data_IF_298511483989
#
_entry.id   IF_298511483989
#
_cell.length_a   1.000
_cell.length_b   1.000
_cell.length_c   1.000
_cell.angle_alpha   90.00
_cell.angle_beta   90.00
_cell.angle_gamma   90.00
#
_symmetry.space_group_name_H-M   'P 1'
#
loop_
_entity.id
_entity.type
_entity.pdbx_description
1 polymer ?
#
# COMPACT_ATOMS: atom_id res chain seq x y z
N UNK A 1 -0.52 -4.30 9.37
CA UNK A 1 -0.64 -5.40 8.54
C UNK A 1 -1.19 -6.66 8.30
N UNK A 2 -2.88 -6.82 8.16
CA UNK A 2 -3.27 -8.28 8.53
C UNK A 2 -3.34 -8.67 7.10
N UNK A 3 -2.30 -8.73 6.45
CA UNK A 3 -2.42 -9.43 5.62
C UNK A 3 -0.63 -10.30 5.40
N UNK A 4 0.24 -9.39 5.85
CA UNK A 4 1.13 -9.95 6.11
C UNK A 4 1.48 -11.60 6.12
N UNK A 5 0.78 -12.42 7.12
CA UNK A 5 0.99 -13.84 7.41
C UNK A 5 0.15 -14.58 6.36
N UNK A 6 -0.27 -13.80 5.82
CA UNK A 6 -1.51 -14.14 4.59
C UNK A 6 -0.80 -14.33 3.50
N UNK A 7 0.39 -12.87 3.01
CA UNK A 7 1.40 -13.16 2.12
C UNK A 7 2.45 -14.26 2.55
N UNK A 8 3.22 -14.80 3.67
CA UNK A 8 3.84 -15.60 4.15
C UNK A 8 3.07 -16.78 4.01
N UNK A 9 1.70 -16.62 4.27
CA UNK A 9 1.22 -18.74 3.98
C UNK A 9 1.41 -19.22 2.36
N UNK A 10 1.03 -18.04 1.03
CA UNK A 10 1.17 -18.01 0.39
C UNK A 10 2.67 -18.80 -0.53
N UNK A 11 3.27 -17.93 -0.04
CA UNK A 11 4.72 -17.88 -0.59
C UNK A 11 5.04 -19.64 0.68
N UNK A 12 5.31 -19.75 1.24
CA UNK A 12 5.20 -21.01 2.25
C UNK A 12 4.24 -22.31 1.99
N UNK A 13 3.31 -22.11 0.80
CA UNK A 13 2.62 -23.26 0.89
C UNK A 13 1.37 -23.57 1.63
N UNK A 14 1.07 -23.11 2.51
CA UNK A 14 -0.14 -22.83 3.54
C UNK A 14 -0.93 -22.18 3.47
N UNK A 15 -1.03 -21.50 2.26
CA UNK A 15 -2.24 -20.17 1.94
C UNK A 15 -3.35 -20.36 2.48
N UNK A 16 -4.49 -21.69 2.25
CA UNK A 16 -5.53 -22.21 2.59
C UNK A 16 -5.80 -22.26 4.09
N UNK A 17 -4.58 -22.76 5.20
CA UNK A 17 -5.16 -23.10 6.58
C UNK A 17 -4.28 -21.37 7.12
N UNK A 18 -3.80 -20.34 6.66
CA UNK A 18 -3.51 -19.07 7.16
C UNK A 18 -5.40 -18.44 6.77
N UNK A 19 -5.81 -18.34 6.03
CA UNK A 19 -7.16 -17.74 4.94
C UNK A 19 -8.40 -18.38 6.01
N UNK A 20 -8.09 -19.80 6.08
CA UNK A 20 -9.09 -20.16 6.65
C UNK A 20 -9.34 -19.96 8.77
N UNK A 21 -8.01 -19.53 9.48
CA UNK A 21 -7.66 -19.32 10.95
C UNK A 21 -7.95 -18.08 10.61
N UNK A 22 -7.83 -16.90 9.76
CA UNK A 22 -8.21 -15.41 9.87
C UNK A 22 -9.52 -15.21 9.58
N UNK A 23 -10.13 -16.25 8.42
CA UNK A 23 -11.52 -15.92 8.77
C UNK A 23 -12.09 -16.54 9.96
N UNK A 24 -11.98 -16.95 10.45
CA UNK A 24 -12.92 -17.66 12.01
C UNK A 24 -12.31 -16.50 12.89
N UNK A 25 -10.82 -16.04 12.89
CA UNK A 25 -10.46 -14.95 14.16
C UNK A 25 -11.08 -13.52 13.98
N UNK A 26 -11.22 -13.47 12.65
CA UNK A 26 -12.17 -11.94 12.29
C UNK A 26 -13.65 -12.28 12.31
N UNK A 27 -14.26 -12.94 12.38
CA UNK A 27 -15.57 -13.25 12.36
C UNK A 27 -15.92 -13.55 14.03
N UNK A 28 -14.84 -13.90 14.52
CA UNK A 28 -15.23 -13.82 16.00
C UNK A 28 -14.74 -12.74 17.02
N UNK A 29 -13.74 -11.88 16.07
CA UNK A 29 -13.43 -10.36 17.00
C UNK A 29 -13.94 -9.54 16.43
N UNK A 30 -14.86 -9.41 15.43
CA UNK A 30 -15.21 -8.09 14.71
C UNK A 30 -16.64 -8.22 14.63
N UNK A 31 -17.39 -9.52 14.81
CA UNK A 31 -18.75 -9.62 14.28
C UNK A 31 -19.61 -9.98 15.67
N UNK A 32 -20.25 -9.15 15.57
CA UNK A 32 -21.57 -9.27 17.34
C UNK A 32 -20.69 -8.93 18.77
N UNK A 33 -19.83 -8.93 18.23
CA UNK A 33 -19.00 -8.61 19.69
C UNK A 33 -18.95 -7.21 20.41
N UNK A 34 -19.80 -7.54 21.43
CA UNK A 34 -20.77 -6.32 22.14
C UNK A 34 -19.37 -5.10 23.39
N UNK A 35 -18.50 -5.53 22.97
CA UNK A 35 -17.48 -4.93 23.77
C UNK A 35 -16.64 -4.59 22.78
N UNK A 36 -16.50 -4.40 21.31
CA UNK A 36 -15.94 -3.82 20.34
C UNK A 36 -16.63 -2.55 19.90
N UNK A 37 -15.85 -1.10 19.92
CA UNK A 37 -16.66 -0.30 19.77
C UNK A 37 -16.56 0.37 18.24
N UNK A 38 -14.82 0.35 17.88
CA UNK A 38 -14.31 0.45 16.70
C UNK A 38 -13.19 -0.11 16.28
N UNK A 39 -13.25 -1.36 14.82
CA UNK A 39 -11.62 -1.81 14.54
C UNK A 39 -11.40 -1.11 13.34
N UNK A 40 -9.94 -0.74 13.15
CA UNK A 40 -9.25 -0.74 12.13
C UNK A 40 -8.63 -1.76 11.73
N UNK A 41 -9.07 -2.33 10.22
CA UNK A 41 -8.05 -3.45 9.68
C UNK A 41 -6.77 -2.55 8.73
N UNK A 42 -5.42 -2.88 8.85
CA UNK A 42 -4.54 -2.14 7.67
C UNK A 42 -3.67 -3.26 6.35
N UNK A 43 -3.63 -3.05 5.84
CA UNK A 43 -3.02 -4.02 4.67
C UNK A 43 -2.17 -3.23 3.10
N UNK A 44 -1.43 -3.89 2.85
CA UNK A 44 -0.99 -3.53 1.32
C UNK A 44 -1.86 -4.25 0.11
N UNK A 45 -2.08 -5.44 0.39
CA UNK A 45 -3.37 -5.94 -0.40
C UNK A 45 -4.85 -6.14 0.01
N UNK A 46 -5.56 -5.82 -0.56
CA UNK A 46 -6.94 -6.47 -0.40
C UNK A 46 -7.15 -7.67 -0.58
N UNK A 47 -7.08 -8.59 0.61
CA UNK A 47 -7.24 -10.29 0.19
C UNK A 47 -8.74 -10.31 0.22
N UNK A 48 -9.86 -9.72 -0.71
CA UNK A 48 -11.37 -9.70 -0.59
C UNK A 48 -12.19 -10.75 -1.24
N UNK A 49 -11.27 -11.46 -2.18
CA UNK A 49 -11.93 -12.42 -2.77
C UNK A 49 -11.51 -13.47 -2.46
N UNK A 50 -10.78 -13.44 -1.21
CA UNK A 50 -10.52 -14.84 -0.47
C UNK A 50 -10.62 -15.13 0.53
N UNK A 51 -12.49 -15.03 0.74
CA UNK A 51 -13.03 -15.32 1.74
C UNK A 51 -13.18 -15.07 3.18
N UNK A 52 -11.81 -14.25 3.56
CA UNK A 52 -11.61 -13.79 4.72
C UNK A 52 -12.62 -13.34 5.55
N UNK A 53 -13.23 -12.05 4.51
CA UNK A 53 -14.10 -11.17 4.84
C UNK A 53 -15.54 -11.60 4.62
N UNK A 54 -15.76 -12.97 4.18
CA UNK A 54 -17.12 -12.81 3.68
C UNK A 54 -18.20 -13.71 4.85
N UNK A 55 -17.73 -13.56 6.40
CA UNK A 55 -18.46 -13.22 7.15
C UNK A 55 -19.02 -11.87 7.85
N UNK A 56 -18.32 -11.42 7.46
CA UNK A 56 -18.08 -9.95 7.75
C UNK A 56 -18.93 -9.17 6.44
N UNK A 57 -19.94 -8.35 6.85
CA UNK A 57 -20.56 -7.99 6.02
C UNK A 57 -21.26 -6.14 6.43
N UNK A 58 -20.32 -5.89 7.06
CA UNK A 58 -20.62 -4.24 8.14
C UNK A 58 -18.85 -4.21 7.59
N UNK A 59 -17.94 -4.55 6.98
CA UNK A 59 -17.15 -3.74 7.13
C UNK A 59 -17.30 -2.78 5.39
N UNK A 60 -16.59 -1.62 6.25
CA UNK A 60 -16.22 -0.95 4.76
C UNK A 60 -14.87 -0.99 4.38
N UNK A 61 -14.56 -0.93 3.47
CA UNK A 61 -13.01 -0.85 2.96
C UNK A 61 -13.01 0.63 1.87
N UNK A 62 -11.61 1.07 2.29
CA UNK A 62 -10.66 1.98 1.55
C UNK A 62 -9.38 1.61 1.29
N UNK A 63 -9.28 2.03 0.09
CA UNK A 63 -8.27 2.24 -0.70
C UNK A 63 -7.28 3.35 -1.15
N UNK A 64 -6.06 3.52 -1.54
CA UNK A 64 -5.11 4.68 -2.01
C UNK A 64 -5.83 5.29 -3.44
N UNK A 65 -6.75 4.55 -3.99
CA UNK A 65 -7.59 4.99 -5.19
C UNK A 65 -8.96 5.72 -4.67
N UNK A 66 -9.20 6.10 -3.07
CA UNK A 66 -10.70 6.57 -2.86
C UNK A 66 -10.56 7.88 -2.53
N UNK A 67 -11.28 8.23 -2.37
CA UNK A 67 -11.07 9.78 -2.52
C UNK A 67 -11.24 9.70 -0.25
N UNK A 68 -12.19 9.13 -0.24
CA UNK A 68 -12.49 8.76 1.18
C UNK A 68 -10.91 8.21 2.21
N UNK A 69 -10.79 9.03 3.51
CA UNK A 69 -9.46 8.81 4.00
C UNK A 69 -8.00 8.40 3.48
N UNK A 70 -7.92 9.24 2.39
CA UNK A 70 -7.03 9.04 1.27
C UNK A 70 -5.44 9.98 2.24
N UNK A 71 -6.33 11.16 3.12
CA UNK A 71 -5.04 11.45 4.05
C UNK A 71 -4.68 10.67 5.29
N UNK A 72 -5.08 9.71 5.46
CA UNK A 72 -4.32 8.86 6.51
C UNK A 72 -3.35 7.82 6.22
N UNK A 73 -3.16 7.89 5.17
CA UNK A 73 -2.42 6.75 4.31
C UNK A 73 -0.73 7.56 4.38
N UNK A 74 -0.57 8.38 4.88
CA UNK A 74 0.67 9.21 4.83
C UNK A 74 0.59 10.67 5.63
N UNK A 75 1.70 11.33 5.27
CA UNK A 75 1.24 12.64 5.68
C UNK A 75 0.92 13.36 4.47
N UNK A 76 0.34 14.54 4.89
CA UNK A 76 -0.37 15.80 3.76
C UNK A 76 0.67 16.66 3.72
N UNK A 77 0.99 17.62 2.89
CA UNK A 77 1.11 18.84 2.89
C UNK A 77 1.29 19.79 4.21
N UNK A 78 0.47 19.93 4.70
CA UNK A 78 0.36 20.82 5.90
C UNK A 78 1.18 20.31 7.42
N UNK A 79 0.71 18.57 7.14
CA UNK A 79 1.43 18.14 8.50
C UNK A 79 2.85 17.77 8.21
N UNK A 80 3.20 18.22 6.73
CA UNK A 80 4.59 18.06 6.57
C UNK A 80 5.34 19.81 6.74
N UNK A 81 4.52 20.75 6.77
CA UNK A 81 4.94 22.00 6.42
C UNK A 81 5.18 22.05 8.60
N UNK A 82 4.18 21.47 8.81
CA UNK A 82 4.04 21.81 10.81
C UNK A 82 5.40 20.99 11.09
N UNK A 83 5.54 19.84 10.87
CA UNK A 83 6.49 19.22 10.90
C UNK A 83 8.16 20.11 10.46
N UNK A 84 8.02 20.51 9.67
CA UNK A 84 8.96 21.44 9.64
C UNK A 84 9.58 22.34 10.37
N UNK A 85 8.61 22.79 10.86
CA UNK A 85 8.39 24.19 11.84
C UNK A 85 9.18 24.21 12.61
N UNK A 86 8.15 22.79 13.72
CA UNK A 86 8.77 22.23 15.00
C UNK A 86 10.16 21.86 14.89
N UNK A 87 10.70 21.23 13.44
CA UNK A 87 12.39 21.01 13.81
C UNK A 87 12.72 21.88 13.13
N UNK A 88 12.83 23.37 12.83
CA UNK A 88 13.59 24.41 12.57
C UNK A 88 13.97 24.13 11.25
N UNK A 89 13.29 23.55 10.05
CA UNK A 89 13.68 22.81 9.23
C UNK A 89 12.91 23.46 7.72
N UNK A 90 11.88 24.79 8.10
CA UNK A 90 11.42 24.96 6.76
C UNK A 90 11.65 25.43 5.49
N UNK A 91 13.28 25.96 5.47
CA UNK A 91 13.73 26.21 4.61
C UNK A 91 14.34 24.48 3.91
N UNK A 92 14.07 23.65 3.80
CA UNK A 92 13.93 22.42 3.16
C UNK A 92 12.49 22.03 2.87
N UNK A 93 11.45 22.89 2.47
CA UNK A 93 10.28 22.15 1.94
C UNK A 93 10.64 21.78 1.03
N UNK A 94 10.88 22.67 -0.58
CA UNK A 94 11.10 22.58 -1.49
C UNK A 94 11.43 21.40 -1.96
N UNK A 95 13.14 20.75 -1.28
CA UNK A 95 13.58 19.69 -1.66
C UNK A 95 12.85 18.58 -0.95
N UNK A 96 12.31 18.38 0.31
CA UNK A 96 11.63 17.26 1.15
C UNK A 96 10.26 17.21 -0.27
N UNK A 97 9.92 17.82 -0.78
CA UNK A 97 8.95 17.84 -2.11
C UNK A 97 9.60 17.05 -3.04
N UNK A 98 10.44 17.38 -3.22
CA UNK A 98 11.43 16.41 -4.59
C UNK A 98 11.89 15.42 -4.37
N UNK A 99 11.99 15.05 -2.99
CA UNK A 99 12.92 14.08 -2.55
C UNK A 99 11.61 12.68 -2.09
N UNK A 100 10.89 13.53 -1.15
CA UNK A 100 9.60 12.31 -0.19
C UNK A 100 8.62 12.57 -0.92
N UNK A 101 7.45 13.54 -1.65
CA UNK A 101 6.61 13.47 -2.22
C UNK A 101 6.76 12.79 -3.41
N UNK A 102 5.93 11.70 -3.58
CA UNK A 102 5.57 10.60 -4.97
C UNK A 102 4.49 9.80 -4.83
N UNK A 103 3.74 10.14 -4.00
CA UNK A 103 2.22 9.32 -4.23
C UNK A 103 1.01 10.49 -4.41
N UNK A 104 -0.03 9.99 -5.12
CA UNK A 104 -1.35 10.89 -4.89
C UNK A 104 -2.18 10.33 -4.75
N UNK A 105 -2.90 10.34 -3.61
CA UNK A 105 -4.24 9.58 -2.94
C UNK A 105 -5.56 10.37 -3.67
N UNK A 106 -6.15 9.71 -4.42
CA UNK A 106 -7.30 10.62 -4.55
C UNK A 106 -6.78 11.82 -5.01
N UNK A 107 -6.92 13.09 -4.63
CA UNK A 107 -6.55 14.27 -5.31
C UNK A 107 -5.37 15.12 -4.12
N UNK A 108 -5.05 14.23 -3.26
CA UNK A 108 -4.19 15.17 -2.39
C UNK A 108 -3.16 14.11 -2.51
N UNK A 109 -2.22 15.29 -2.94
CA UNK A 109 -0.65 14.88 -2.30
C UNK A 109 0.07 14.36 -0.91
N UNK A 110 0.54 12.59 -0.98
CA UNK A 110 0.56 12.14 -0.23
C UNK A 110 2.18 12.27 0.29
N UNK A 111 3.32 12.64 1.33
CA UNK A 111 4.67 12.12 1.53
C UNK A 111 4.66 10.85 2.59
N UNK A 112 5.57 9.80 2.39
CA UNK A 112 6.10 9.15 3.12
C UNK A 112 6.66 9.06 4.30
N UNK A 113 5.58 8.64 5.55
CA UNK A 113 6.09 9.26 6.53
C UNK A 113 7.16 8.41 7.55
N UNK A 114 7.82 7.29 7.12
CA UNK A 114 8.91 6.91 7.23
C UNK A 114 9.85 8.06 6.76
N UNK A 115 10.23 8.26 5.09
CA UNK A 115 10.89 9.31 4.82
C UNK A 115 11.07 10.15 5.55
N UNK A 116 10.26 10.96 6.07
CA UNK A 116 10.13 12.46 6.64
C UNK A 116 10.89 12.50 8.00
N UNK A 117 9.93 11.24 8.66
CA UNK A 117 10.59 11.10 10.18
C UNK A 117 12.23 11.09 10.17
N UNK A 118 12.47 10.27 9.48
CA UNK A 118 13.98 9.91 9.14
C UNK A 118 14.88 10.91 8.56
N UNK A 119 14.62 11.66 7.91
CA UNK A 119 15.08 12.89 7.13
C UNK A 119 15.10 14.16 8.76
N UNK A 120 14.27 14.20 9.26
CA UNK A 120 14.18 14.90 10.54
C UNK A 120 14.61 14.34 11.52
N UNK A 121 14.82 13.08 12.08
CA UNK A 121 15.74 12.59 12.98
C UNK A 121 17.26 12.39 12.33
N UNK A 122 17.41 12.31 11.57
CA UNK A 122 18.37 12.97 10.82
C UNK A 122 19.12 14.00 10.49
N UNK A 123 18.84 14.89 11.08
CA UNK A 123 19.26 16.32 10.75
C UNK A 123 19.26 16.48 9.79
N UNK A 124 17.85 16.41 8.99
CA UNK A 124 18.12 16.93 7.63
C UNK A 124 18.60 16.42 6.40
N UNK A 125 19.30 15.52 6.57
CA UNK A 125 20.38 14.95 5.55
C UNK A 125 19.13 14.15 4.42
N UNK A 126 19.75 14.45 3.60
CA UNK A 126 19.00 13.75 2.53
C UNK A 126 19.53 12.29 2.13
N UNK A 127 18.46 11.30 2.07
CA UNK A 127 18.80 9.77 1.76
C UNK A 127 17.37 9.35 1.39
N UNK A 128 17.46 8.39 0.66
CA UNK A 128 16.72 7.51 0.14
C UNK A 128 16.04 6.23 1.11
N UNK A 129 15.24 6.90 2.04
CA UNK A 129 14.93 6.52 3.46
C UNK A 129 14.38 5.15 3.36
N UNK A 130 13.59 4.97 2.35
CA UNK A 130 12.64 3.80 1.84
C UNK A 130 13.20 2.62 0.64
N UNK A 131 14.44 3.31 0.08
CA UNK A 131 14.84 1.98 -0.37
C UNK A 131 15.71 0.73 0.46
N UNK A 132 15.16 -0.73 0.07
CA UNK A 132 15.39 -1.52 1.16
C UNK A 132 14.66 -1.99 2.22
N UNK A 133 13.39 -1.64 2.62
CA UNK A 133 12.66 -1.17 4.10
C UNK A 133 11.74 -2.25 3.90
N UNK A 134 11.40 -3.09 2.80
CA UNK A 134 10.40 -4.07 2.66
C UNK A 134 10.85 -5.41 1.99
N UNK A 135 10.39 -6.17 1.65
CA UNK A 135 10.88 -7.74 0.44
C UNK A 135 10.11 -7.12 -0.38
N UNK A 136 10.74 -7.05 -1.59
CA UNK A 136 10.50 -6.85 -2.91
C UNK A 136 9.94 -8.34 -3.69
N UNK A 137 10.06 -8.75 -3.01
CA UNK A 137 9.57 -11.15 -3.49
C UNK A 137 8.50 -10.74 -4.55
N UNK A 138 7.33 -10.56 -4.01
CA UNK A 138 5.94 -10.14 -4.86
C UNK A 138 6.41 -9.02 -6.16
N UNK A 139 6.67 -8.19 -5.85
CA UNK A 139 7.77 -7.44 -6.68
C UNK A 139 8.22 -7.71 -7.85
N UNK A 140 9.19 -8.67 -7.70
CA UNK A 140 10.23 -8.96 -8.24
C UNK A 140 9.70 -10.24 -8.99
N UNK A 141 8.83 -11.22 -8.79
CA UNK A 141 8.42 -12.40 -9.56
C UNK A 141 7.58 -11.25 -10.64
N UNK A 142 6.39 -10.47 -10.40
CA UNK A 142 5.90 -9.55 -11.39
C UNK A 142 6.80 -8.96 -12.33
N UNK A 143 7.88 -8.42 -11.90
CA UNK A 143 8.99 -7.83 -13.12
C UNK A 143 9.45 -8.63 -14.02
N UNK A 144 9.88 -10.25 -12.93
CA UNK A 144 10.53 -10.92 -14.46
C UNK A 144 9.34 -11.59 -15.45
N UNK A 145 8.05 -11.64 -15.18
CA UNK A 145 7.24 -11.94 -16.05
C UNK A 145 6.12 -10.94 -16.87
N UNK A 146 6.98 -9.82 -16.68
CA UNK A 146 6.36 -8.55 -17.47
C UNK A 146 6.79 -8.81 -19.16
N UNK A 147 5.44 -8.46 -20.22
CA UNK A 147 5.49 -8.98 -21.66
C UNK A 147 6.29 -7.45 -22.04
N UNK A 148 6.33 -7.62 -22.82
CA UNK A 148 7.22 -6.04 -23.71
C UNK A 148 6.31 -5.35 -23.76
N UNK A 149 4.51 -4.86 -23.94
CA UNK A 149 4.26 -3.70 -23.78
C UNK A 149 3.88 -3.53 -22.79
N UNK A 150 4.01 -4.28 -21.66
CA UNK A 150 4.35 -3.99 -19.96
C UNK A 150 5.44 -3.28 -19.80
N UNK A 151 6.79 -3.62 -19.74
CA UNK A 151 8.11 -3.45 -19.96
C UNK A 151 8.14 -2.21 -20.54
N UNK A 152 7.88 -1.77 -22.18
CA UNK A 152 7.49 -0.38 -22.35
C UNK A 152 6.50 0.81 -21.63
N UNK A 153 5.22 0.51 -21.09
CA UNK A 153 4.86 1.36 -20.19
C UNK A 153 5.62 1.28 -18.69
N UNK A 154 6.27 0.74 -17.99
CA UNK A 154 7.04 0.71 -17.17
C UNK A 154 8.02 1.66 -17.44
N UNK A 155 8.49 1.29 -18.46
CA UNK A 155 9.79 2.45 -18.92
C UNK A 155 9.42 4.24 -18.79
N UNK A 156 8.03 4.42 -20.07
CA UNK A 156 7.61 5.25 -19.76
C UNK A 156 7.33 6.14 -18.76
N UNK A 157 6.57 4.75 -17.90
CA UNK A 157 6.61 5.51 -16.17
C UNK A 157 7.54 6.48 -15.58
N UNK A 158 8.27 5.39 -15.42
CA UNK A 158 10.29 5.80 -14.95
C UNK A 158 10.68 7.30 -15.81
N UNK A 159 10.39 7.34 -16.97
CA UNK A 159 10.26 8.51 -17.65
C UNK A 159 10.00 9.95 -17.25
N UNK A 160 9.32 9.73 -16.61
CA UNK A 160 7.77 10.62 -16.03
C UNK A 160 6.92 10.68 -16.89
N UNK A 161 6.30 10.04 -17.92
CA UNK A 161 5.16 10.40 -18.62
C UNK A 161 4.40 9.37 -18.12
N UNK A 162 2.79 10.09 -18.03
CA UNK A 162 1.62 9.16 -17.73
C UNK A 162 1.23 8.11 -18.22
N UNK A 163 0.79 7.07 -18.25
CA UNK A 163 0.02 5.79 -19.02
C UNK A 163 -1.32 5.94 -18.58
N UNK A 164 -2.44 5.36 -19.58
CA UNK A 164 -3.67 5.37 -19.57
C UNK A 164 -4.23 3.76 -18.97
N UNK A 165 -4.45 3.45 -17.65
CA UNK A 165 -5.06 1.63 -17.63
C UNK A 165 -5.99 1.63 -16.34
N UNK A 166 -6.74 0.36 -16.53
CA UNK A 166 -7.79 0.49 -15.92
C UNK A 166 -6.77 -0.73 -14.70
N UNK A 167 -7.43 0.05 -13.32
CA UNK A 167 -6.94 -0.41 -12.21
C UNK A 167 -8.24 -1.69 -11.40
N UNK A 168 -7.60 -2.99 -11.38
CA UNK A 168 -8.20 -3.95 -10.59
C UNK A 168 -8.11 -4.04 -9.31
N UNK A 169 -9.21 -3.39 -8.41
CA UNK A 169 -9.06 -3.25 -6.98
C UNK A 169 -9.21 -4.70 -6.05
N UNK A 170 -9.31 -5.77 -6.73
CA UNK A 170 -10.36 -7.35 -6.36
C UNK A 170 -9.27 -8.05 -6.76
N UNK A 171 -7.67 -7.94 -7.32
CA UNK A 171 -6.78 -8.85 -6.83
C UNK A 171 -6.60 -10.18 -6.19
N UNK A 172 -6.49 -11.03 -6.67
CA UNK A 172 -6.38 -12.45 -5.61
C UNK A 172 -4.56 -12.63 -5.61
N UNK A 173 -4.54 -13.02 -4.61
CA UNK A 173 -2.89 -13.89 -4.73
C UNK A 173 -2.86 -14.97 -6.10
N UNK A 174 -4.02 -15.84 -5.96
CA UNK A 174 -4.60 -16.93 -7.05
C UNK A 174 -4.30 -15.94 -8.24
N UNK A 175 -5.10 -14.61 -8.42
CA UNK A 175 -4.72 -14.41 -9.96
C UNK A 175 -3.34 -13.79 -10.31
N UNK A 176 -2.68 -13.64 -9.19
CA UNK A 176 -1.49 -13.24 -9.13
C UNK A 176 -0.73 -14.73 -9.98
N UNK A 177 -1.05 -15.56 -9.59
CA UNK A 177 0.06 -16.88 -9.45
C UNK A 177 -0.62 -17.33 -11.18
N UNK A 178 -2.01 -17.28 -11.15
CA UNK A 178 -2.47 -18.48 -12.57
C UNK A 178 -2.04 -17.28 -13.78
N UNK A 179 -1.41 -16.20 -13.63
CA UNK A 179 -0.91 -15.89 -15.03
C UNK A 179 -2.35 -15.18 -15.33
N UNK A 180 -3.20 -14.65 -15.01
CA UNK A 180 -4.16 -13.89 -15.54
C UNK A 180 -4.01 -12.17 -15.74
N UNK A 181 -2.90 -11.89 -15.89
CA UNK A 181 -2.25 -10.53 -15.61
C UNK A 181 -3.03 -10.52 -17.32
N UNK A 182 -3.90 -8.88 -16.57
CA UNK A 182 -4.28 -7.81 -17.72
C UNK A 182 -3.20 -7.03 -17.08
N UNK A 183 -2.93 -5.82 -18.28
CA UNK A 183 -1.69 -4.84 -17.36
C UNK A 183 -2.37 -4.11 -16.28
N UNK A 184 -3.48 -3.47 -16.20
CA UNK A 184 -4.16 -3.27 -14.71
C UNK A 184 -3.34 -4.02 -13.71
N UNK A 185 -2.40 -4.99 -13.60
CA UNK A 185 -2.18 -5.64 -12.55
C UNK A 185 -0.93 -5.15 -11.78
N UNK A 186 -0.15 -4.71 -12.62
CA UNK A 186 0.80 -4.17 -12.37
C UNK A 186 1.32 -2.51 -11.84
N UNK A 187 0.47 -1.35 -12.37
CA UNK A 187 0.23 -0.39 -11.88
C UNK A 187 -0.42 0.17 -10.58
#
# INVERSE_FOLDING_TARGET
>A
EYDTPIDSGFHSGFYEQVVSFFRNFFSAALKGNSSLKLSVLTGIIRVSKESIFSGLNNISVFSVIDEDYCQYFGFTQDEVTQLTKDYDCQQHLPQIKAWYNGYQFGDLEIYNPWSILNFLRKKCVYMPYWVNTSSNLLIHKLLKRLQKEQTQALKSLLEGNSIETIINPEITYKDIEENHYNSSHIY
#
